data_IF_401762147361
#
_entry.id   IF_401762147361
#
_cell.length_a   1.000
_cell.length_b   1.000
_cell.length_c   1.000
_cell.angle_alpha   90.00
_cell.angle_beta   90.00
_cell.angle_gamma   90.00
#
_symmetry.space_group_name_H-M   'P 1'
#
loop_
_entity.id
_entity.type
_entity.pdbx_description
1 polymer ?
#
# COMPACT_ATOMS: atom_id res chain seq x y z
N UNK A 1 -17.37 -19.43 10.75
CA UNK A 1 -17.36 -20.36 9.26
C UNK A 1 -16.54 -19.38 8.45
N UNK A 2 -15.32 -19.26 8.20
CA UNK A 2 -14.35 -17.75 7.60
C UNK A 2 -14.56 -18.47 6.07
N UNK A 3 -15.34 -17.69 5.30
CA UNK A 3 -15.32 -18.00 4.07
C UNK A 3 -13.82 -17.62 3.32
N UNK A 4 -13.66 -18.75 2.83
CA UNK A 4 -12.21 -18.74 1.91
C UNK A 4 -11.96 -17.47 0.67
N UNK A 5 -11.53 -16.54 0.60
CA UNK A 5 -11.53 -15.67 -0.27
C UNK A 5 -11.37 -15.93 -1.65
N UNK A 6 -12.33 -15.66 -2.36
CA UNK A 6 -12.61 -16.66 -3.97
C UNK A 6 -11.12 -15.84 -4.24
N UNK A 7 -10.16 -16.77 -5.06
CA UNK A 7 -9.15 -16.39 -5.79
C UNK A 7 -9.66 -15.43 -7.13
N UNK A 8 -9.03 -14.48 -7.23
CA UNK A 8 -9.31 -13.31 -8.39
C UNK A 8 -8.23 -13.90 -9.53
N UNK A 9 -8.26 -13.69 -10.59
CA UNK A 9 -7.43 -14.11 -11.82
C UNK A 9 -7.93 -12.91 -12.59
N UNK A 10 -6.53 -12.28 -13.03
CA UNK A 10 -6.76 -11.66 -13.96
C UNK A 10 -5.13 -10.87 -14.54
N UNK A 11 -5.34 -10.21 -15.96
CA UNK A 11 -4.05 -10.28 -16.17
C UNK A 11 -3.89 -8.64 -16.56
N UNK A 12 -2.88 -8.31 -16.31
CA UNK A 12 -2.52 -6.99 -16.30
C UNK A 12 -1.08 -6.38 -17.08
N UNK A 13 -0.85 -5.02 -17.34
CA UNK A 13 0.34 -4.90 -18.32
C UNK A 13 1.42 -4.03 -17.21
N UNK A 14 2.92 -4.45 -16.95
CA UNK A 14 3.89 -4.17 -16.70
C UNK A 14 3.98 -3.05 -17.35
N UNK A 15 4.11 -1.53 -15.84
CA UNK A 15 4.53 0.06 -16.63
C UNK A 15 5.62 0.08 -15.68
N UNK A 16 6.42 1.10 -16.44
CA UNK A 16 7.67 1.70 -16.10
C UNK A 16 6.79 3.01 -15.15
N UNK A 17 7.31 3.44 -13.99
CA UNK A 17 7.07 4.78 -13.32
C UNK A 17 7.36 6.04 -13.94
N UNK A 18 7.01 6.97 -14.32
CA UNK A 18 7.31 8.25 -15.05
C UNK A 18 8.87 8.95 -13.75
N UNK A 19 8.29 8.57 -12.71
CA UNK A 19 8.69 9.40 -11.71
C UNK A 19 8.64 8.04 -9.99
N UNK A 20 9.97 7.93 -9.65
CA UNK A 20 11.24 8.52 -9.48
C UNK A 20 11.85 8.07 -11.55
N UNK A 21 12.47 9.18 -11.84
CA UNK A 21 13.33 8.45 -13.18
C UNK A 21 14.37 7.40 -12.77
N UNK A 22 14.61 6.39 -13.78
CA UNK A 22 15.48 5.13 -13.07
C UNK A 22 14.83 4.28 -12.53
N UNK A 23 13.36 4.51 -11.92
CA UNK A 23 12.90 3.75 -10.80
C UNK A 23 12.93 1.96 -11.29
N UNK A 24 13.91 1.48 -9.98
CA UNK A 24 14.33 0.43 -10.08
C UNK A 24 12.88 -1.02 -9.91
N UNK A 25 11.33 -0.42 -9.71
CA UNK A 25 10.34 -1.17 -9.71
C UNK A 25 9.50 -0.99 -11.09
N UNK A 26 8.44 -2.09 -11.09
CA UNK A 26 7.72 -1.76 -11.90
C UNK A 26 6.10 -1.68 -11.63
N UNK A 27 5.02 -1.33 -11.76
CA UNK A 27 3.93 -1.23 -11.87
C UNK A 27 2.72 -2.03 -12.48
N UNK A 28 1.56 -2.32 -12.09
CA UNK A 28 0.41 -2.91 -13.11
C UNK A 28 -0.70 -2.06 -12.04
N UNK A 29 -2.02 -1.78 -13.08
CA UNK A 29 -2.97 -1.34 -12.69
C UNK A 29 -3.71 -2.49 -12.94
N UNK A 30 -4.79 -2.91 -11.98
CA UNK A 30 -5.81 -3.97 -11.89
C UNK A 30 -6.95 -3.69 -12.98
N UNK A 31 -7.44 -4.79 -13.58
CA UNK A 31 -8.30 -4.32 -14.45
C UNK A 31 -9.77 -4.13 -13.43
N UNK A 32 -11.12 -3.31 -13.53
CA UNK A 32 -11.93 -2.48 -12.78
C UNK A 32 -12.78 -4.00 -12.45
N UNK A 33 -13.16 -4.99 -13.33
CA UNK A 33 -13.22 -6.33 -13.01
C UNK A 33 -12.77 -7.28 -11.83
N UNK A 34 -11.83 -7.14 -11.64
CA UNK A 34 -10.99 -7.67 -10.87
C UNK A 34 -11.16 -6.78 -9.03
N UNK A 35 -10.62 -5.70 -9.36
CA UNK A 35 -10.71 -4.34 -8.53
C UNK A 35 -12.08 -4.44 -7.51
N UNK A 36 -13.32 -5.02 -8.75
CA UNK A 36 -14.51 -4.70 -7.93
C UNK A 36 -15.00 -5.87 -7.32
N UNK A 37 -13.76 -6.98 -7.03
CA UNK A 37 -14.19 -8.35 -6.34
C UNK A 37 -13.62 -8.15 -5.04
N UNK A 38 -12.65 -7.18 -4.82
CA UNK A 38 -11.90 -6.81 -3.89
C UNK A 38 -12.70 -6.36 -2.45
N UNK A 39 -12.72 -6.59 -1.20
CA UNK A 39 -13.45 -6.44 -0.14
C UNK A 39 -13.72 -4.73 -0.07
N UNK A 40 -12.35 -4.29 -0.33
CA UNK A 40 -13.09 -2.13 -0.16
C UNK A 40 -11.98 -1.73 -0.95
N UNK A 41 -12.63 -0.52 -1.88
CA UNK A 41 -11.34 0.73 -2.10
C UNK A 41 -10.65 1.15 -1.99
N UNK A 42 -10.38 0.42 -0.54
CA UNK A 42 -9.01 1.37 0.19
C UNK A 42 -7.72 0.17 -0.27
N UNK A 43 -6.58 0.45 1.07
CA UNK A 43 -5.36 -0.47 0.45
C UNK A 43 -6.06 -2.13 0.99
N UNK A 44 -5.53 -2.78 0.01
CA UNK A 44 -5.80 -4.55 0.55
C UNK A 44 -4.76 -5.34 0.21
N UNK A 45 -4.30 -5.96 1.66
CA UNK A 45 -3.18 -7.09 1.38
C UNK A 45 -3.99 -8.31 0.63
N UNK A 46 -3.09 -9.00 0.05
CA UNK A 46 -3.05 -9.95 -0.72
C UNK A 46 -1.83 -10.96 -1.01
N UNK A 47 -2.32 -12.01 -1.07
CA UNK A 47 -1.35 -13.64 -1.22
C UNK A 47 -1.70 -13.92 -2.46
N UNK A 48 -1.09 -14.34 -3.27
CA UNK A 48 -0.97 -15.32 -4.80
C UNK A 48 0.36 -15.45 -5.47
N UNK A 49 -0.28 -14.90 -6.99
CA UNK A 49 0.75 -14.98 -6.93
C UNK A 49 1.33 -13.94 -9.24
N UNK A 50 2.31 -13.78 -9.52
CA UNK A 50 2.65 -12.50 -10.52
C UNK A 50 3.29 -13.81 -11.55
N UNK A 51 2.88 -13.69 -12.68
CA UNK A 51 3.64 -14.53 -13.65
C UNK A 51 3.87 -15.81 -13.07
N UNK A 52 3.05 -16.72 -12.09
CA UNK A 52 3.26 -17.72 -11.57
C UNK A 52 4.30 -17.87 -10.30
N UNK A 53 4.81 -16.80 -9.86
CA UNK A 53 5.60 -16.54 -9.09
C UNK A 53 4.93 -16.23 -7.56
N UNK A 54 5.43 -16.67 -6.38
CA UNK A 54 4.82 -15.94 -5.19
C UNK A 54 4.58 -14.55 -4.94
N UNK A 55 3.74 -13.74 -4.24
CA UNK A 55 3.69 -12.38 -4.25
C UNK A 55 2.49 -12.65 -3.31
N UNK A 56 3.17 -11.69 -2.26
CA UNK A 56 2.27 -10.79 -0.72
C UNK A 56 2.61 -9.36 -1.39
N UNK A 57 1.73 -8.63 -0.60
CA UNK A 57 1.99 -7.06 -1.36
C UNK A 57 0.74 -6.83 -0.73
N UNK A 58 0.73 -4.83 -0.71
CA UNK A 58 -0.77 -4.24 -0.68
C UNK A 58 -0.98 -3.78 -1.92
N UNK A 59 -2.18 -3.97 -2.21
CA UNK A 59 -2.94 -3.00 -2.89
C UNK A 59 -3.12 -1.82 -2.91
N UNK A 60 -3.20 -0.59 -3.87
CA UNK A 60 -3.22 0.82 -3.23
C UNK A 60 -4.25 0.78 -4.25
N UNK A 61 -5.04 2.21 -3.90
CA UNK A 61 -6.02 2.83 -5.06
C UNK A 61 -5.50 3.91 -5.70
N UNK A 62 -6.26 3.03 -7.06
CA UNK A 62 -5.43 4.15 -8.45
C UNK A 62 -6.06 5.85 -8.34
N UNK A 63 -6.87 5.61 -7.55
CA UNK A 63 -7.55 7.31 -7.15
C UNK A 63 -8.58 7.24 -8.59
N UNK A 64 -9.05 5.94 -9.08
CA UNK A 64 -10.22 6.20 -10.35
C UNK A 64 -11.14 5.06 -9.89
N UNK A 65 -11.15 4.70 -8.80
CA UNK A 65 -12.02 3.28 -7.82
C UNK A 65 -11.74 1.92 -7.83
N UNK A 66 -10.37 1.92 -9.07
CA UNK A 66 -10.01 0.53 -8.98
C UNK A 66 -8.20 0.55 -8.28
N UNK A 67 -7.65 -0.17 -8.38
CA UNK A 67 -6.34 -0.42 -7.41
C UNK A 67 -5.33 -0.61 -8.36
N UNK A 68 -4.17 -0.80 -8.22
CA UNK A 68 -3.04 -0.94 -8.51
C UNK A 68 -2.03 -1.56 -7.79
N UNK A 69 -0.60 -2.25 -7.72
CA UNK A 69 0.34 -2.89 -7.41
C UNK A 69 1.69 -2.74 -7.75
N UNK A 70 2.95 -2.65 -7.00
CA UNK A 70 3.78 -2.00 -7.00
C UNK A 70 5.09 -3.81 -7.26
N UNK A 71 5.73 -3.77 -8.14
CA UNK A 71 6.22 -5.20 -9.17
C UNK A 71 7.99 -5.04 -8.53
N UNK A 72 8.53 -4.91 -7.40
CA UNK A 72 9.62 -4.91 -6.71
C UNK A 72 10.89 -5.66 -7.43
N UNK A 73 11.77 -5.06 -8.07
CA UNK A 73 12.60 -6.10 -8.70
C UNK A 73 13.26 -7.22 -8.15
N UNK A 74 13.45 -7.27 -6.86
CA UNK A 74 13.50 -9.29 -6.72
C UNK A 74 12.72 -10.24 -7.31
N UNK A 75 10.77 -9.23 -7.51
CA UNK A 75 10.27 -9.96 -8.30
C UNK A 75 10.03 -10.25 -9.46
N UNK A 76 10.25 -9.70 -10.07
CA UNK A 76 10.99 -9.06 -11.41
C UNK A 76 12.11 -9.92 -11.98
N UNK A 77 12.97 -10.23 -11.26
CA UNK A 77 13.87 -10.73 -11.70
C UNK A 77 13.58 -12.59 -11.64
N UNK A 78 13.14 -12.78 -10.54
CA UNK A 78 12.68 -13.76 -10.15
C UNK A 78 11.46 -14.56 -11.13
N UNK A 79 10.68 -13.71 -11.60
CA UNK A 79 9.82 -13.95 -12.67
C UNK A 79 10.00 -13.57 -14.16
N UNK A 80 11.45 -13.10 -14.83
CA UNK A 80 11.42 -13.08 -16.10
C UNK A 80 11.05 -12.09 -16.27
N UNK A 81 10.70 -10.90 -15.80
CA UNK A 81 9.37 -10.07 -16.38
C UNK A 81 10.18 -8.73 -16.67
N UNK A 82 9.79 -7.93 -17.48
CA UNK A 82 9.97 -6.40 -17.81
C UNK A 82 8.80 -5.83 -17.94
N UNK A 83 9.14 -4.60 -18.15
CA UNK A 83 7.97 -3.18 -18.86
C UNK A 83 7.36 -3.42 -20.48
N UNK A 84 6.51 -3.49 -20.56
CA UNK A 84 5.92 -3.92 -21.52
C UNK A 84 4.88 -5.11 -22.08
N UNK A 85 5.31 -6.10 -20.81
CA UNK A 85 4.69 -7.25 -20.88
C UNK A 85 3.24 -7.38 -20.06
N UNK A 86 2.30 -8.47 -20.43
CA UNK A 86 1.15 -8.42 -19.83
C UNK A 86 1.20 -10.22 -19.21
N UNK A 87 1.06 -9.55 -17.28
CA UNK A 87 1.31 -10.64 -16.66
C UNK A 87 -0.02 -11.09 -16.18
N UNK A 88 -0.06 -12.66 -15.94
CA UNK A 88 -0.66 -13.16 -15.18
C UNK A 88 -1.18 -13.17 -13.41
N UNK A 89 -2.15 -12.60 -13.46
CA UNK A 89 -2.19 -12.74 -12.16
C UNK A 89 -2.94 -13.26 -10.86
N UNK A 90 -2.87 -14.04 -10.05
CA UNK A 90 -3.94 -14.70 -9.30
C UNK A 90 -3.70 -14.55 -7.65
N UNK A 91 -5.23 -13.45 -7.35
CA UNK A 91 -4.72 -12.59 -6.17
C UNK A 91 -6.05 -13.24 -5.00
N UNK A 92 -5.66 -13.90 -3.88
CA UNK A 92 -6.65 -13.55 -2.40
C UNK A 92 -6.29 -12.74 -1.46
N UNK A 93 -7.30 -11.80 -1.16
CA UNK A 93 -7.43 -11.20 -0.37
C UNK A 93 -7.59 -12.05 1.09
N UNK A 94 -6.17 -11.49 1.78
CA UNK A 94 -6.22 -11.95 3.18
C UNK A 94 -7.39 -11.79 4.48
N UNK A 95 -7.39 -12.76 4.94
CA UNK A 95 -8.25 -12.82 5.99
C UNK A 95 -8.29 -11.90 7.19
N UNK A 96 -6.92 -11.96 7.76
CA UNK A 96 -6.59 -11.22 8.73
C UNK A 96 -5.25 -10.45 7.89
N UNK A 97 -5.01 -9.19 8.32
CA UNK A 97 -4.19 -8.43 8.52
C UNK A 97 -2.95 -8.55 8.84
N UNK A 98 -1.70 -9.36 8.06
CA UNK A 98 -0.23 -9.02 8.98
C UNK A 98 -0.02 -8.20 9.50
N UNK A 99 0.25 -7.92 10.86
CA UNK A 99 1.20 -7.25 11.50
C UNK A 99 2.47 -6.48 10.43
N UNK A 100 2.19 -4.88 10.41
CA UNK A 100 2.88 -4.65 9.69
C UNK A 100 4.64 -3.96 10.62
N UNK A 101 5.52 -4.02 9.08
CA UNK A 101 6.83 -3.95 9.95
C UNK A 101 6.98 -2.44 10.16
N UNK A 102 6.72 -1.87 11.59
CA UNK A 102 6.85 -0.68 12.14
C UNK A 102 8.21 0.07 11.77
N UNK A 103 8.85 1.27 11.00
CA UNK A 103 9.76 1.75 10.31
C UNK A 103 10.59 2.56 11.80
N UNK A 104 11.79 2.44 12.15
CA UNK A 104 12.53 2.71 13.15
C UNK A 104 12.21 4.03 13.52
N UNK A 105 12.29 4.91 12.92
CA UNK A 105 11.95 6.11 13.36
C UNK A 105 10.68 6.57 13.91
N UNK A 106 9.64 5.66 13.58
CA UNK A 106 8.07 5.91 13.83
C UNK A 106 8.34 5.39 15.09
N UNK A 107 8.87 4.17 15.02
CA UNK A 107 8.93 3.39 16.60
C UNK A 107 9.87 4.10 17.44
N UNK A 108 10.57 4.58 17.20
CA UNK A 108 11.36 5.70 18.38
C UNK A 108 10.65 6.90 19.17
N UNK A 109 9.33 7.17 18.03
CA UNK A 109 8.72 8.62 18.33
C UNK A 109 7.69 7.86 18.95
N UNK A 110 7.11 7.11 18.88
CA UNK A 110 5.94 6.15 19.53
C UNK A 110 6.79 5.57 20.52
N UNK A 111 7.86 5.01 20.76
CA UNK A 111 8.30 4.95 22.40
C UNK A 111 8.49 6.21 23.19
N UNK A 112 8.69 7.47 22.76
CA UNK A 112 9.04 8.45 23.63
C UNK A 112 7.31 9.56 23.81
N UNK A 113 6.67 8.76 23.50
CA UNK A 113 4.93 9.44 23.96
C UNK A 113 4.55 8.38 24.40
N UNK A 114 3.88 8.51 25.28
CA UNK A 114 3.74 7.15 26.04
C UNK A 114 1.78 6.37 25.32
N UNK A 115 0.89 8.34 25.73
CA UNK A 115 -0.47 8.46 25.33
C UNK A 115 -0.82 8.07 23.95
N UNK A 116 0.59 8.08 22.75
CA UNK A 116 -0.03 7.61 21.65
C UNK A 116 0.59 6.11 21.44
N UNK A 117 1.38 5.33 22.10
CA UNK A 117 1.87 4.23 21.97
C UNK A 117 0.48 3.66 22.55
N UNK A 118 -0.02 4.08 23.48
CA UNK A 118 -1.17 3.05 24.23
C UNK A 118 -1.93 2.86 22.88
N UNK A 119 -2.06 4.06 22.76
CA UNK A 119 -3.27 3.87 21.13
C UNK A 119 -2.67 3.53 20.27
N UNK A 120 -1.49 3.06 20.06
CA UNK A 120 -1.32 2.43 18.76
C UNK A 120 -1.08 0.81 19.19
N UNK A 121 -0.92 0.25 20.31
CA UNK A 121 -1.29 -0.81 20.62
C UNK A 121 -2.34 -1.42 20.65
N UNK A 122 -3.22 -0.37 20.80
CA UNK A 122 -4.85 -1.11 20.86
C UNK A 122 -5.53 -0.75 19.90
N UNK A 123 -4.99 -0.38 18.51
CA UNK A 123 -5.33 0.06 16.73
C UNK A 123 -5.18 -1.33 16.35
N UNK A 124 -6.02 -1.59 15.48
CA UNK A 124 -5.71 -3.20 14.42
C UNK A 124 -4.71 -3.22 13.67
N UNK A 125 -3.87 -4.31 13.09
CA UNK A 125 -2.84 -4.23 12.01
C UNK A 125 -3.31 -3.45 10.94
N UNK A 126 -4.37 -3.35 10.31
CA UNK A 126 -4.56 -2.97 9.39
C UNK A 126 -4.66 -1.20 9.86
N UNK A 127 -4.83 -0.73 10.74
CA UNK A 127 -4.96 0.83 10.84
C UNK A 127 -3.40 1.25 11.30
N UNK A 128 -2.48 0.42 12.09
CA UNK A 128 -1.44 0.66 11.59
C UNK A 128 -0.93 0.71 10.20
N UNK A 129 -0.76 -0.26 9.16
CA UNK A 129 -0.52 -0.09 8.32
C UNK A 129 -0.79 1.12 7.64
N UNK A 130 -1.99 1.54 7.87
CA UNK A 130 -2.48 3.10 7.30
C UNK A 130 -1.52 4.11 7.65
N UNK A 131 -1.36 4.31 8.88
CA UNK A 131 -0.35 4.87 9.55
C UNK A 131 0.80 4.60 9.14
N UNK A 132 1.49 4.08 8.91
CA UNK A 132 2.79 3.63 7.98
C UNK A 132 2.94 4.16 6.68
N UNK A 133 2.07 3.99 6.70
CA UNK A 133 1.83 3.88 4.36
C UNK A 133 2.15 5.76 4.92
N UNK A 134 0.72 6.30 5.48
CA UNK A 134 0.66 7.49 5.36
C UNK A 134 2.03 8.49 6.00
N UNK A 135 2.93 7.96 6.76
CA UNK A 135 4.23 8.67 7.04
C UNK A 135 4.86 8.59 6.48
N UNK A 136 5.24 6.70 5.74
CA UNK A 136 6.18 6.55 4.40
C UNK A 136 6.04 7.43 3.18
N UNK A 137 4.55 7.77 2.81
CA UNK A 137 4.55 8.67 1.86
C UNK A 137 5.41 9.93 1.63
N UNK A 138 5.57 10.54 2.81
CA UNK A 138 6.10 11.50 2.95
C UNK A 138 7.66 11.39 2.65
N UNK A 139 8.10 11.77 1.33
CA UNK A 139 9.42 11.58 0.10
C UNK A 139 10.54 12.19 1.11
N UNK A 140 10.30 13.58 1.65
CA UNK A 140 11.34 14.24 2.07
C UNK A 140 11.55 14.09 3.51
N UNK A 141 12.65 13.53 4.18
CA UNK A 141 12.61 13.92 5.34
C UNK A 141 12.28 14.74 6.44
N UNK A 142 12.12 15.87 5.91
CA UNK A 142 11.59 17.16 6.76
C UNK A 142 10.46 16.41 6.27
N UNK A 143 9.06 16.22 5.54
CA UNK A 143 7.86 15.90 5.26
C UNK A 143 7.93 14.69 6.13
N UNK A 144 8.26 13.71 6.20
CA UNK A 144 8.57 12.26 6.94
C UNK A 144 8.67 12.78 8.58
N UNK A 145 9.62 13.43 8.72
CA UNK A 145 9.10 13.89 10.66
C UNK A 145 8.02 14.89 11.15
N UNK A 146 7.83 15.60 10.40
CA UNK A 146 6.55 16.59 10.28
C UNK A 146 5.50 15.47 10.35
N UNK A 147 5.32 14.59 9.69
CA UNK A 147 4.49 13.52 9.74
C UNK A 147 4.08 12.30 11.06
N UNK A 148 5.73 11.91 11.58
CA UNK A 148 5.49 11.00 12.63
C UNK A 148 5.37 12.11 13.91
N UNK A 149 5.41 13.29 13.86
CA UNK A 149 5.39 13.94 15.22
C UNK A 149 3.64 14.50 14.89
N UNK A 150 2.94 14.65 13.69
CA UNK A 150 1.42 14.57 13.48
C UNK A 150 0.69 13.25 14.02
N UNK A 151 1.12 12.31 13.99
CA UNK A 151 1.22 10.78 14.00
C UNK A 151 0.48 10.73 15.18
N UNK A 152 2.18 10.96 16.37
CA UNK A 152 1.98 10.77 17.82
C UNK A 152 1.15 11.82 18.07
N UNK A 153 0.67 12.79 17.62
CA UNK A 153 -0.15 14.05 18.45
C UNK A 153 -1.32 13.56 18.04
N UNK A 154 -1.91 12.93 17.09
CA UNK A 154 -3.30 12.48 16.94
C UNK A 154 -3.66 10.94 17.25
N UNK A 155 -2.76 10.16 17.52
CA UNK A 155 -2.75 8.79 18.36
C UNK A 155 -2.95 8.87 19.50
N UNK A 156 -1.73 10.08 20.45
CA UNK A 156 -2.46 10.79 21.49
C UNK A 156 -3.78 10.84 22.59
N UNK A 157 -4.14 11.95 20.82
CA UNK A 157 -5.61 12.46 21.36
C UNK A 157 -6.72 11.23 21.11
N UNK A 158 -6.53 10.06 20.88
CA UNK A 158 -7.03 8.69 20.92
C UNK A 158 -7.62 8.25 19.31
N UNK A 159 -6.95 9.31 18.60
CA UNK A 159 -7.44 9.21 16.51
C UNK A 159 -7.37 7.49 16.24
N UNK A 160 -7.78 6.70 16.23
CA UNK A 160 -7.62 5.49 15.76
C UNK A 160 -6.79 5.09 14.36
N UNK A 161 -7.13 6.25 13.36
CA UNK A 161 -6.90 6.07 11.60
C UNK A 161 -6.59 7.26 11.28
N UNK A 162 -5.96 6.92 10.30
CA UNK A 162 -4.88 8.15 9.09
C UNK A 162 -5.98 8.78 8.43
N UNK A 163 -7.05 8.32 7.92
CA UNK A 163 -7.59 8.92 7.11
C UNK A 163 -8.85 9.70 6.65
N UNK A 164 -8.68 10.24 8.62
CA UNK A 164 -9.09 11.61 8.89
C UNK A 164 -8.61 12.79 8.51
N UNK A 165 -7.60 12.86 7.53
CA UNK A 165 -6.84 14.21 8.21
C UNK A 165 -6.64 14.81 6.91
N UNK A 166 -7.42 14.71 6.06
CA UNK A 166 -7.12 15.30 4.33
C UNK A 166 -8.30 15.71 4.05
N UNK A 167 -9.03 16.55 4.57
CA UNK A 167 -10.41 17.78 3.77
C UNK A 167 -9.73 18.39 2.17
N UNK A 168 -8.45 18.66 2.43
CA UNK A 168 -7.87 19.31 1.62
C UNK A 168 -7.99 18.45 0.01
N UNK A 169 -8.42 17.04 0.09
CA UNK A 169 -7.91 16.20 -0.87
C UNK A 169 -6.50 15.67 -1.35
N UNK A 170 -5.50 16.49 -0.90
CA UNK A 170 -4.04 15.99 -0.81
C UNK A 170 -3.75 14.56 -0.85
N UNK A 171 -4.03 13.96 0.00
CA UNK A 171 -3.88 12.43 0.50
C UNK A 171 -4.84 11.81 -0.38
N UNK A 172 -6.36 12.23 -1.38
CA UNK A 172 -6.31 11.51 -2.06
C UNK A 172 -5.90 11.32 -3.78
N UNK A 173 -5.16 12.32 -3.63
CA UNK A 173 -4.54 12.63 -4.84
C UNK A 173 -2.79 11.91 -4.47
N UNK A 174 -2.28 11.67 -3.39
CA UNK A 174 -1.04 10.57 -3.16
C UNK A 174 -1.94 8.96 -3.45
N UNK A 175 -3.11 9.01 -3.43
CA UNK A 175 -3.25 7.31 -3.54
C UNK A 175 -3.60 7.46 -5.16
N UNK A 176 -3.29 8.09 -5.63
CA UNK A 176 -3.42 7.27 -7.45
C UNK A 176 -2.11 6.46 -7.58
N UNK A 177 -2.07 6.00 -8.95
CA UNK A 177 -1.48 4.89 -9.76
C UNK A 177 -0.25 6.32 -10.31
N UNK A 178 0.63 5.30 -9.75
CA UNK A 178 2.01 6.69 -10.70
C UNK A 178 1.67 6.73 -12.41
N UNK A 179 1.79 7.72 -12.79
CA UNK A 179 2.33 7.96 -14.55
C UNK A 179 3.01 6.93 -14.63
N UNK A 180 2.40 6.61 -16.33
CA UNK A 180 3.23 5.56 -16.55
C UNK A 180 3.99 6.53 -17.52
N UNK A 181 6.03 5.89 -17.51
CA UNK A 181 6.95 6.60 -18.68
C UNK A 181 6.18 6.55 -19.90
N UNK A 182 6.13 7.67 -20.85
CA UNK A 182 5.79 7.57 -21.92
C UNK A 182 6.68 7.10 -22.84
N UNK A 183 6.27 6.12 -23.65
CA UNK A 183 7.31 5.02 -24.50
C UNK A 183 8.05 5.94 -26.28
#
# INVERSE_FOLDING_TARGET
MTQASAIIHCKATLLEPAMPAGASWLFLVLPMAASYRLPTRSMVSVTGTVAGHPLQATLQPDGRGGHWLTIERALQQAAGVCAGQTVALALTPVAEEPEPLVPDDLHVALAAHPAARATWDDITAVARRDWIFWVVSGKKAQTRGKRIATACAMLASGKRRACCFDRSGKYSHALAAPTPKAG
#
